data_IF_908718655007
#
_entry.id   IF_908718655007
#
_cell.length_a   1.000
_cell.length_b   1.000
_cell.length_c   1.000
_cell.angle_alpha   90.00
_cell.angle_beta   90.00
_cell.angle_gamma   90.00
#
_symmetry.space_group_name_H-M   'P 1'
#
loop_
_entity.id
_entity.type
_entity.pdbx_description
1 polymer ?
#
# COMPACT_ATOMS: atom_id res chain seq x y z
N UNK A 1 3.98 1.26 -26.65
CA UNK A 1 4.25 1.64 -24.87
C UNK A 1 2.84 1.55 -24.80
N UNK A 2 1.66 0.92 -25.34
CA UNK A 2 0.61 0.97 -24.28
C UNK A 2 0.19 -0.59 -23.90
N UNK A 3 0.50 -1.39 -24.84
CA UNK A 3 0.73 -3.33 -24.45
C UNK A 3 0.84 -3.36 -22.69
N UNK A 4 1.85 -2.57 -22.21
CA UNK A 4 2.71 -3.27 -20.99
C UNK A 4 1.92 -2.65 -19.79
N UNK A 5 1.32 -1.60 -19.93
CA UNK A 5 0.42 -1.30 -18.97
C UNK A 5 -0.96 -1.65 -18.39
N UNK A 6 -1.55 -2.38 -19.93
CA UNK A 6 -2.60 -3.11 -19.52
C UNK A 6 -2.63 -4.30 -19.01
N UNK A 7 -1.69 -4.99 -19.52
CA UNK A 7 -0.98 -6.22 -18.66
C UNK A 7 -0.90 -6.45 -17.22
N UNK A 8 0.07 -4.59 -16.80
CA UNK A 8 -0.03 -5.49 -15.43
C UNK A 8 -1.14 -4.65 -14.58
N UNK A 9 -2.23 -3.49 -15.41
CA UNK A 9 -3.07 -3.00 -14.70
C UNK A 9 -4.40 -4.71 -14.54
N UNK A 10 -3.91 -5.54 -15.42
CA UNK A 10 -4.99 -7.34 -15.61
C UNK A 10 -4.60 -7.93 -14.35
N UNK A 11 -2.85 -7.82 -14.65
CA UNK A 11 -2.32 -8.65 -13.17
C UNK A 11 -2.46 -7.63 -11.80
N UNK A 12 -2.65 -6.94 -11.75
CA UNK A 12 -2.71 -6.02 -10.56
C UNK A 12 -4.09 -6.55 -10.03
N UNK A 13 -5.28 -7.01 -10.72
CA UNK A 13 -6.59 -6.96 -10.69
C UNK A 13 -7.25 -8.43 -10.53
N UNK A 14 -6.60 -9.42 -10.96
CA UNK A 14 -6.48 -10.77 -10.42
C UNK A 14 -5.67 -10.82 -9.41
N UNK A 15 -4.98 -10.47 -8.88
CA UNK A 15 -4.04 -10.32 -7.60
C UNK A 15 -5.31 -10.09 -6.62
N UNK A 16 -5.96 -8.62 -6.55
CA UNK A 16 -6.57 -7.96 -5.54
C UNK A 16 -7.92 -8.73 -5.54
N UNK A 17 -8.39 -9.20 -6.38
CA UNK A 17 -9.59 -10.26 -6.81
C UNK A 17 -9.10 -11.10 -5.19
N UNK A 18 -8.02 -12.19 -5.80
CA UNK A 18 -7.66 -13.50 -5.12
C UNK A 18 -7.42 -12.77 -3.47
N UNK A 19 -7.28 -12.01 -3.02
CA UNK A 19 -6.66 -11.13 -1.74
C UNK A 19 -7.71 -11.09 -1.25
N UNK A 20 -9.13 -9.76 -2.07
CA UNK A 20 -10.38 -9.81 -1.41
C UNK A 20 -11.18 -10.60 -1.38
N UNK A 21 -11.40 -11.98 -1.78
CA UNK A 21 -12.15 -12.74 -1.79
C UNK A 21 -11.54 -14.14 -0.67
N UNK A 22 -10.29 -14.17 -0.30
CA UNK A 22 -9.39 -14.81 0.67
C UNK A 22 -9.52 -14.17 1.83
N UNK A 23 -9.79 -12.98 2.29
CA UNK A 23 -9.17 -12.57 3.61
C UNK A 23 -10.08 -11.12 3.73
N UNK A 24 -10.50 -11.53 5.06
CA UNK A 24 -11.15 -10.88 5.65
C UNK A 24 -10.88 -9.18 5.80
N UNK A 25 -12.06 -8.19 5.79
CA UNK A 25 -11.84 -6.93 6.06
C UNK A 25 -10.26 -6.57 6.75
N UNK A 26 -10.13 -7.09 7.91
CA UNK A 26 -9.17 -6.84 9.19
C UNK A 26 -7.84 -7.29 8.73
N UNK A 27 -7.70 -8.65 8.24
CA UNK A 27 -6.81 -8.87 7.16
C UNK A 27 -6.01 -8.63 6.07
N UNK A 28 -6.83 -7.80 5.38
CA UNK A 28 -6.27 -6.73 4.29
C UNK A 28 -5.60 -5.50 4.78
N UNK A 29 -5.93 -4.53 6.09
CA UNK A 29 -5.31 -4.22 7.00
C UNK A 29 -3.57 -4.26 7.39
N UNK A 30 -4.02 -5.75 7.93
CA UNK A 30 -2.49 -6.50 7.87
C UNK A 30 -1.69 -6.55 7.31
N UNK A 31 -2.04 -7.09 6.17
CA UNK A 31 -1.51 -6.92 4.30
C UNK A 31 -0.75 -5.53 3.72
N UNK A 32 -1.71 -4.52 4.44
CA UNK A 32 -1.09 -3.30 3.85
C UNK A 32 0.08 -2.64 4.67
N UNK A 33 -0.21 -3.42 6.28
CA UNK A 33 0.87 -3.10 7.31
C UNK A 33 2.35 -3.75 6.53
N UNK A 34 2.03 -5.05 6.32
CA UNK A 34 3.19 -6.18 6.01
C UNK A 34 4.16 -4.90 4.38
N UNK A 35 3.08 -5.33 3.70
CA UNK A 35 3.59 -3.94 2.39
C UNK A 35 4.16 -2.98 3.15
N UNK A 36 3.26 -2.02 3.45
CA UNK A 36 4.66 -0.34 4.35
C UNK A 36 5.68 -1.26 4.80
N UNK A 37 5.95 -2.62 5.80
CA UNK A 37 7.59 -2.44 6.63
C UNK A 37 8.07 -2.84 5.21
N UNK A 38 7.75 -3.77 4.04
CA UNK A 38 8.65 -3.97 3.11
C UNK A 38 8.74 -2.54 2.62
N UNK A 39 8.24 -1.62 2.33
CA UNK A 39 8.50 0.13 1.34
C UNK A 39 9.62 0.46 2.30
N UNK A 40 9.72 0.09 3.82
CA UNK A 40 10.24 0.98 4.54
C UNK A 40 11.43 0.31 4.96
N UNK A 41 12.39 -0.76 4.63
CA UNK A 41 13.15 -1.57 4.54
C UNK A 41 14.21 -1.16 4.39
N UNK A 42 14.30 0.00 4.07
CA UNK A 42 15.58 1.22 3.41
C UNK A 42 15.35 2.19 4.35
N UNK A 43 14.46 2.05 4.91
CA UNK A 43 14.04 3.52 6.05
C UNK A 43 13.44 4.28 5.14
N UNK A 44 13.96 4.68 4.18
CA UNK A 44 13.16 5.65 3.08
C UNK A 44 12.12 5.39 1.92
N UNK A 45 10.82 5.78 2.06
CA UNK A 45 9.67 5.87 1.18
C UNK A 45 9.89 6.40 -0.06
N UNK A 46 9.73 6.23 -1.31
CA UNK A 46 9.70 6.44 -2.37
C UNK A 46 8.62 7.05 -3.21
N UNK A 47 8.38 7.83 -4.38
CA UNK A 47 7.40 8.18 -4.46
C UNK A 47 6.26 7.06 -5.17
N UNK A 48 6.82 6.20 -5.76
CA UNK A 48 6.54 4.95 -6.73
C UNK A 48 5.90 4.34 -5.86
N UNK A 49 6.91 3.85 -4.56
CA UNK A 49 6.54 2.70 -3.66
C UNK A 49 5.06 3.38 -3.05
N UNK A 50 5.44 4.57 -2.75
CA UNK A 50 3.95 4.79 -1.99
C UNK A 50 3.20 4.71 -2.69
N UNK A 51 2.59 5.18 -4.44
CA UNK A 51 1.82 5.20 -5.22
C UNK A 51 1.39 4.26 -5.76
N UNK A 52 2.09 2.93 -5.53
CA UNK A 52 1.63 1.79 -5.69
C UNK A 52 0.81 1.14 -4.23
N UNK A 53 1.26 1.20 -2.89
CA UNK A 53 0.63 0.91 -2.34
C UNK A 53 -0.56 1.50 -1.91
N UNK A 54 -1.00 2.71 -2.40
CA UNK A 54 -2.53 3.74 -2.26
C UNK A 54 -3.12 2.88 -3.36
N UNK A 55 -2.63 2.49 -4.88
CA UNK A 55 -3.40 2.05 -5.56
C UNK A 55 -3.86 0.40 -4.99
N UNK A 56 -2.63 -0.22 -4.35
CA UNK A 56 -2.97 -1.42 -4.51
C UNK A 56 -4.19 -1.66 -3.30
N UNK A 57 -4.02 -1.10 -1.73
CA UNK A 57 -5.11 -0.56 -1.10
C UNK A 57 -6.88 -0.40 -1.39
N UNK A 58 -6.63 0.60 -2.09
CA UNK A 58 -7.62 0.89 -3.10
C UNK A 58 -8.50 -0.30 -3.75
N UNK A 59 -7.54 -1.22 -4.47
CA UNK A 59 -8.32 -2.41 -5.06
C UNK A 59 -8.41 -3.56 -4.49
N UNK A 60 -7.92 -3.93 -2.88
CA UNK A 60 -7.97 -4.76 -1.84
C UNK A 60 -9.28 -4.08 -1.02
N UNK A 61 -10.00 -3.00 -0.97
CA UNK A 61 -10.78 -1.90 -0.39
C UNK A 61 -10.24 -1.54 0.83
N UNK A 62 -9.16 -1.44 0.93
CA UNK A 62 -8.99 -0.91 2.26
C UNK A 62 -8.94 0.55 1.96
N UNK A 63 -10.17 1.66 3.20
CA UNK A 63 -9.85 2.67 3.16
C UNK A 63 -8.51 3.70 3.10
N UNK A 64 -8.46 4.88 2.30
CA UNK A 64 -7.53 6.01 2.53
C UNK A 64 -6.74 6.35 4.25
N UNK A 65 -8.29 6.12 5.21
CA UNK A 65 -7.72 6.24 6.27
C UNK A 65 -7.13 5.15 7.39
N UNK A 66 -8.16 4.24 6.62
CA UNK A 66 -7.40 2.66 6.96
C UNK A 66 -5.18 2.13 6.70
N UNK A 67 -5.35 2.50 5.60
CA UNK A 67 -4.10 2.74 5.23
C UNK A 67 -3.03 3.77 5.99
N UNK A 68 -3.32 5.23 5.87
CA UNK A 68 -2.81 6.08 6.54
C UNK A 68 -2.62 5.73 8.28
N UNK A 69 -3.33 4.75 8.35
CA UNK A 69 -3.32 4.44 9.81
C UNK A 69 -2.12 3.66 10.10
N UNK A 70 -2.37 2.25 9.34
CA UNK A 70 -1.83 1.18 8.96
C UNK A 70 -0.05 1.95 8.88
N UNK A 71 0.49 2.76 7.72
CA UNK A 71 1.23 3.82 7.72
C UNK A 71 1.93 4.18 9.05
N UNK A 72 1.19 4.85 9.76
CA UNK A 72 1.68 5.14 10.87
C UNK A 72 1.78 4.43 12.11
N UNK A 73 1.50 2.94 12.29
CA UNK A 73 1.47 1.91 13.16
C UNK A 73 3.39 1.28 12.59
N UNK A 74 3.21 1.32 11.34
CA UNK A 74 4.40 0.77 11.04
C UNK A 74 5.89 1.63 11.19
N UNK A 75 5.50 2.91 10.44
CA UNK A 75 6.41 4.07 10.78
C UNK A 75 7.01 3.98 12.57
N UNK A 76 5.75 4.43 13.08
CA UNK A 76 6.06 4.05 15.04
C UNK A 76 7.02 2.84 15.28
N UNK A 77 6.80 1.67 14.75
CA UNK A 77 7.09 0.68 14.92
C UNK A 77 8.43 0.06 14.77
N UNK A 78 8.91 0.73 13.53
CA UNK A 78 10.12 0.79 12.92
C UNK A 78 11.11 1.99 13.48
N UNK A 79 10.69 2.95 14.44
CA UNK A 79 11.09 4.03 15.03
C UNK A 79 11.49 4.92 13.57
N UNK A 80 10.82 5.42 12.80
CA UNK A 80 11.10 6.33 11.72
C UNK A 80 10.70 7.27 12.18
N UNK A 81 11.44 8.21 11.90
CA UNK A 81 10.68 10.15 11.92
C UNK A 81 9.90 9.62 10.38
N UNK A 82 8.23 10.25 10.61
CA UNK A 82 7.79 10.65 9.52
C UNK A 82 8.06 11.70 8.81
N UNK A 83 8.98 11.55 7.96
CA UNK A 83 9.35 12.18 6.88
C UNK A 83 8.33 12.70 5.36
N UNK A 84 7.05 12.01 5.83
CA UNK A 84 6.09 12.38 4.76
C UNK A 84 6.02 13.85 4.49
N UNK A 85 6.31 14.31 3.33
CA UNK A 85 6.47 15.62 2.96
C UNK A 85 4.79 16.52 2.76
N UNK A 86 4.84 17.19 4.03
CA UNK A 86 3.32 17.93 3.64
C UNK A 86 2.81 18.16 2.53
N UNK A 87 1.56 17.43 1.95
CA UNK A 87 0.35 17.15 0.92
C UNK A 87 0.04 18.73 0.43
N UNK A 88 1.06 19.09 -0.14
CA UNK A 88 1.00 20.36 -0.80
C UNK A 88 -0.59 20.56 -1.81
N UNK A 89 -1.42 20.87 -1.39
CA UNK A 89 -2.61 20.83 -2.21
C UNK A 89 -2.52 22.17 -2.67
#
# INVERSE_FOLDING_TARGET
EAEGAQDEANHLLRFTRAIKDAYAPEERIELIEMLWEVAYADGILHDYEANLLRRIGGLIYVSDRERGAARRRVVTRLGLADESPPSQH
#
